data_IF_270972550077
#
_entry.id   IF_270972550077
#
_cell.length_a   1.000
_cell.length_b   1.000
_cell.length_c   1.000
_cell.angle_alpha   90.00
_cell.angle_beta   90.00
_cell.angle_gamma   90.00
#
_symmetry.space_group_name_H-M   'P 1'
#
loop_
_entity.id
_entity.type
_entity.pdbx_description
1 polymer ?
#
# COMPACT_ATOMS: atom_id res chain seq x y z
N UNK A 1 30.74 6.11 -4.83
CA UNK A 1 29.78 6.49 -5.44
C UNK A 1 29.10 6.95 -4.03
N UNK A 2 28.40 8.05 -3.71
CA UNK A 2 27.61 8.28 -2.46
C UNK A 2 26.13 8.08 -2.55
N UNK A 3 25.08 7.14 -2.70
CA UNK A 3 24.22 6.82 -3.02
C UNK A 3 22.85 7.02 -1.17
N UNK A 4 22.39 7.63 -1.50
CA UNK A 4 20.58 8.48 -0.73
C UNK A 4 19.76 7.75 -0.89
N UNK A 5 19.13 7.31 -0.29
CA UNK A 5 17.35 6.63 -0.78
C UNK A 5 16.60 7.49 0.06
N UNK A 6 15.59 8.22 -0.51
CA UNK A 6 14.56 9.16 0.30
C UNK A 6 13.35 8.84 0.13
N UNK A 7 12.88 8.29 1.12
CA UNK A 7 11.13 8.39 1.09
C UNK A 7 10.40 10.05 2.38
N UNK A 8 9.69 9.96 1.53
CA UNK A 8 8.75 10.85 1.54
C UNK A 8 7.16 10.10 2.27
N UNK A 9 7.19 9.95 3.40
CA UNK A 9 5.85 9.19 4.19
C UNK A 9 4.80 10.13 4.34
N UNK A 10 3.37 9.64 4.39
CA UNK A 10 1.90 10.80 4.49
C UNK A 10 2.02 10.74 6.44
N UNK A 11 2.59 10.10 7.42
CA UNK A 11 2.77 10.20 8.85
C UNK A 11 4.16 9.75 9.17
N UNK A 12 4.77 10.29 10.20
CA UNK A 12 5.72 10.14 10.45
C UNK A 12 5.68 8.31 11.48
N UNK A 13 4.71 7.88 11.71
CA UNK A 13 4.64 6.64 12.12
C UNK A 13 4.83 5.86 11.18
N UNK A 14 4.67 5.82 9.49
CA UNK A 14 5.26 4.69 8.83
C UNK A 14 6.16 4.71 8.34
N UNK A 15 6.62 3.67 8.57
CA UNK A 15 8.03 3.15 7.92
C UNK A 15 7.86 2.95 6.47
N UNK A 16 9.06 3.21 5.42
CA UNK A 16 8.98 2.66 4.17
C UNK A 16 9.86 1.65 3.60
N UNK A 17 8.75 0.46 3.83
CA UNK A 17 9.05 -1.25 3.36
C UNK A 17 9.65 -1.18 2.10
N UNK A 18 9.40 -0.28 1.32
CA UNK A 18 9.72 -0.56 -0.07
C UNK A 18 11.31 0.04 -0.63
N UNK A 19 11.57 0.79 0.29
CA UNK A 19 12.88 1.61 0.21
C UNK A 19 13.98 0.69 1.03
N UNK A 20 13.68 0.52 2.12
CA UNK A 20 14.16 0.10 3.00
C UNK A 20 14.34 -2.01 2.72
N UNK A 21 13.57 -2.47 1.61
CA UNK A 21 13.74 -3.48 1.16
C UNK A 21 14.97 -3.32 0.06
N UNK A 22 14.72 -2.27 -0.93
CA UNK A 22 15.54 -2.05 -1.84
C UNK A 22 17.39 -2.00 -1.08
N UNK A 23 17.19 -0.94 0.01
CA UNK A 23 18.81 -0.81 0.74
C UNK A 23 19.43 -2.32 1.69
N UNK A 24 17.88 -2.89 1.93
CA UNK A 24 18.59 -4.19 2.30
C UNK A 24 19.10 -5.21 1.50
N UNK A 25 18.30 -5.80 0.31
CA UNK A 25 19.22 -5.90 -1.03
C UNK A 25 20.15 -5.31 -1.38
N UNK A 26 20.19 -3.77 -1.24
CA UNK A 26 21.19 -3.47 -2.18
C UNK A 26 22.98 -3.65 -1.17
N UNK A 27 22.48 -3.70 0.09
CA UNK A 27 23.36 -3.76 1.12
C UNK A 27 24.02 -5.58 0.70
N UNK A 28 23.13 -6.20 0.70
CA UNK A 28 23.66 -7.90 0.54
C UNK A 28 24.72 -7.96 -0.77
N UNK A 29 24.29 -7.07 -1.87
CA UNK A 29 25.16 -7.05 -2.96
C UNK A 29 26.47 -5.94 -3.07
N UNK A 30 26.69 -5.77 -1.56
CA UNK A 30 28.09 -4.77 -1.91
C UNK A 30 27.74 -3.11 -1.71
N UNK A 31 26.53 -2.96 -2.11
CA UNK A 31 25.94 -1.44 -2.34
C UNK A 31 25.40 -0.54 -1.27
N UNK A 32 26.55 0.19 -0.63
CA UNK A 32 26.09 0.59 0.76
C UNK A 32 25.12 1.87 0.57
N UNK A 33 23.98 2.21 0.92
CA UNK A 33 23.28 3.32 0.53
C UNK A 33 22.58 4.32 2.36
N UNK A 34 22.52 5.63 2.47
CA UNK A 34 21.88 6.01 3.23
C UNK A 34 20.45 6.20 2.97
N UNK A 35 19.49 5.77 3.71
CA UNK A 35 18.30 6.37 3.98
C UNK A 35 17.68 7.47 4.64
N UNK A 36 17.17 8.16 4.64
CA UNK A 36 16.73 8.95 4.76
C UNK A 36 14.84 8.91 5.00
N UNK A 37 14.27 9.03 5.76
CA UNK A 37 12.50 8.58 5.69
C UNK A 37 12.06 9.88 6.76
N UNK A 38 11.53 10.73 5.90
CA UNK A 38 10.46 12.14 6.66
C UNK A 38 9.07 12.06 5.82
N UNK A 39 8.51 13.02 6.26
CA UNK A 39 6.96 13.03 5.53
C UNK A 39 6.63 14.29 5.26
N UNK A 40 5.70 14.29 4.59
CA UNK A 40 5.07 15.44 3.51
C UNK A 40 4.71 16.71 4.12
N UNK A 41 4.68 16.57 5.67
CA UNK A 41 4.66 17.74 6.92
C UNK A 41 5.92 18.00 6.94
N UNK A 42 6.94 17.77 6.63
CA UNK A 42 8.43 18.80 6.74
C UNK A 42 8.87 19.74 5.62
N UNK A 43 9.37 20.32 6.00
CA UNK A 43 9.87 21.70 5.27
C UNK A 43 10.70 21.68 4.19
N UNK A 44 9.74 21.26 2.59
CA UNK A 44 10.51 20.83 1.51
C UNK A 44 12.09 21.55 1.67
N UNK A 45 12.87 22.68 1.75
CA UNK A 45 14.14 22.81 2.54
C UNK A 45 14.67 22.55 2.90
N UNK A 46 13.92 21.69 4.06
CA UNK A 46 14.69 21.32 5.44
C UNK A 46 15.50 19.99 4.78
N UNK A 47 14.12 19.16 3.91
CA UNK A 47 14.68 17.35 3.01
C UNK A 47 15.81 17.89 2.22
N UNK A 48 15.89 19.00 1.49
CA UNK A 48 16.66 19.62 0.78
C UNK A 48 18.16 19.66 1.44
N UNK A 49 17.83 20.36 2.11
CA UNK A 49 19.54 20.73 2.61
C UNK A 49 19.97 19.70 3.86
N UNK A 50 18.84 18.39 4.70
CA UNK A 50 19.42 17.12 4.62
C UNK A 50 20.05 16.22 3.70
N UNK A 51 19.55 16.58 2.20
CA UNK A 51 19.88 15.28 1.10
C UNK A 51 21.71 16.41 0.61
N UNK A 52 21.52 17.48 0.37
CA UNK A 52 22.42 18.46 0.03
C UNK A 52 23.76 18.02 0.90
N UNK A 53 23.48 18.50 1.91
CA UNK A 53 24.26 18.47 2.98
C UNK A 53 25.35 17.24 3.59
N UNK A 54 24.86 16.06 2.84
CA UNK A 54 25.42 14.81 2.32
C UNK A 54 26.14 14.62 1.15
N UNK A 55 26.29 15.38 0.24
CA UNK A 55 26.93 15.75 -0.87
C UNK A 55 26.68 14.02 -2.11
N UNK A 56 25.71 13.74 -2.14
CA UNK A 56 25.54 12.53 -3.19
C UNK A 56 26.15 12.73 -4.45
N UNK A 57 26.10 11.40 -4.81
CA UNK A 57 26.61 11.17 -6.63
C UNK A 57 25.05 10.71 -6.94
N UNK A 58 24.31 10.04 -6.47
CA UNK A 58 22.88 9.52 -6.64
C UNK A 58 22.11 9.59 -5.81
N UNK A 59 20.40 10.18 -5.51
CA UNK A 59 19.32 9.96 -5.12
C UNK A 59 18.28 9.19 -5.38
N UNK A 60 17.70 8.32 -4.91
CA UNK A 60 16.70 7.45 -5.35
C UNK A 60 15.26 7.81 -4.51
N UNK A 61 14.40 8.10 -5.32
CA UNK A 61 13.06 8.81 -4.35
C UNK A 61 11.97 7.98 -4.18
N UNK A 62 10.89 7.15 -3.79
CA UNK A 62 9.98 6.51 -3.80
C UNK A 62 8.58 7.74 -4.16
N UNK A 63 7.69 7.60 -5.35
CA UNK A 63 7.03 8.16 -5.50
C UNK A 63 5.77 7.60 -5.62
N UNK A 64 4.76 8.21 -4.68
CA UNK A 64 3.36 7.38 -4.19
C UNK A 64 1.96 8.46 -4.30
N UNK A 65 1.00 8.01 -4.47
CA UNK A 65 -0.06 8.87 -4.52
C UNK A 65 -0.24 10.15 -3.37
N UNK A 66 0.49 9.52 -2.27
CA UNK A 66 0.23 10.92 -0.88
C UNK A 66 1.60 11.99 -1.09
N UNK A 67 2.97 11.71 -1.97
CA UNK A 67 3.58 12.23 -1.96
C UNK A 67 4.14 12.57 -3.21
N UNK A 68 3.59 12.16 -4.03
CA UNK A 68 3.92 12.83 -5.92
C UNK A 68 4.33 14.41 -6.04
N UNK A 69 3.24 15.40 -5.38
CA UNK A 69 3.50 17.03 -5.80
C UNK A 69 4.64 17.14 -4.81
N UNK A 70 5.17 16.32 -3.34
CA UNK A 70 5.94 16.85 -2.69
C UNK A 70 7.58 16.62 -3.55
N UNK A 71 7.64 15.16 -3.64
CA UNK A 71 8.57 14.42 -4.35
C UNK A 71 9.15 15.25 -5.91
N UNK A 72 8.33 15.69 -6.86
CA UNK A 72 8.70 16.24 -7.77
C UNK A 72 8.60 17.90 -7.39
N UNK A 73 8.78 18.58 -6.67
CA UNK A 73 9.14 19.48 -5.98
C UNK A 73 9.99 19.35 -5.82
N UNK A 74 11.07 19.06 -4.84
CA UNK A 74 11.60 18.43 -4.03
C UNK A 74 12.58 17.93 -5.63
N UNK A 75 12.59 17.49 -6.43
CA UNK A 75 13.42 16.86 -7.41
C UNK A 75 13.73 18.21 -8.62
N UNK A 76 12.94 19.16 -8.79
CA UNK A 76 12.99 20.41 -9.70
C UNK A 76 13.96 21.09 -8.60
N UNK A 77 13.99 21.30 -7.03
CA UNK A 77 15.06 22.16 -6.42
C UNK A 77 16.35 21.36 -5.79
N UNK A 78 16.61 20.35 -5.99
CA UNK A 78 17.52 19.30 -6.33
C UNK A 78 18.51 18.94 -7.63
N UNK A 79 17.96 19.53 -8.51
CA UNK A 79 18.15 19.59 -9.97
C UNK A 79 19.08 20.98 -10.04
N UNK A 80 18.27 22.24 -9.42
CA UNK A 80 19.02 23.51 -9.37
C UNK A 80 20.39 23.57 -8.56
N UNK A 81 20.16 22.88 -7.41
CA UNK A 81 21.44 23.50 -6.33
C UNK A 81 22.28 22.18 -6.81
N UNK A 82 22.11 20.77 -7.27
CA UNK A 82 23.14 19.73 -7.54
C UNK A 82 22.82 19.22 -9.04
N UNK A 83 23.35 20.11 -10.36
CA UNK A 83 23.22 20.29 -11.25
C UNK A 83 23.50 18.44 -11.74
N UNK A 84 24.27 18.05 -11.24
CA UNK A 84 25.51 17.02 -11.43
C UNK A 84 24.80 15.52 -10.66
N UNK A 85 23.64 15.82 -9.92
CA UNK A 85 23.16 14.49 -9.19
C UNK A 85 22.42 13.67 -10.26
N UNK A 86 22.58 12.03 -9.67
CA UNK A 86 21.53 11.48 -10.65
C UNK A 86 20.57 11.09 -9.90
N UNK A 87 19.41 11.22 -10.50
CA UNK A 87 17.86 11.48 -9.74
C UNK A 87 17.37 9.83 -10.46
N UNK A 88 16.99 8.98 -9.44
CA UNK A 88 16.03 7.93 -9.63
C UNK A 88 14.87 7.84 -9.04
N UNK A 89 13.92 7.67 -9.56
CA UNK A 89 12.82 7.59 -9.52
C UNK A 89 12.02 6.46 -9.50
N UNK A 90 11.23 5.83 -8.17
CA UNK A 90 10.77 4.42 -8.26
C UNK A 90 9.26 4.67 -7.46
N UNK A 91 8.72 3.43 -7.20
CA UNK A 91 7.10 3.45 -7.14
C UNK A 91 5.79 3.71 -7.61
N UNK A 92 4.80 3.29 -7.34
CA UNK A 92 3.96 2.65 -8.09
C UNK A 92 3.26 4.18 -8.89
N UNK A 93 3.37 6.06 -8.39
CA UNK A 93 3.45 6.64 -9.38
C UNK A 93 4.10 6.62 -10.34
N UNK A 94 5.24 6.23 -10.56
CA UNK A 94 6.05 6.59 -11.87
C UNK A 94 6.37 5.08 -12.32
N UNK A 95 6.17 3.83 -12.33
CA UNK A 95 5.72 2.62 -12.97
C UNK A 95 5.31 2.70 -14.09
N UNK A 96 4.51 3.18 -14.51
CA UNK A 96 3.95 3.29 -15.82
C UNK A 96 3.71 4.46 -16.70
N UNK A 97 3.57 4.39 -17.74
CA UNK A 97 3.64 5.89 -18.83
C UNK A 97 5.23 6.11 -18.59
N UNK A 98 6.07 5.78 -18.81
CA UNK A 98 7.51 6.94 -18.26
C UNK A 98 7.06 8.35 -19.07
N UNK A 99 6.92 8.23 -20.24
CA UNK A 99 6.79 9.52 -21.23
C UNK A 99 6.11 10.54 -20.66
N UNK A 100 5.01 10.31 -20.39
CA UNK A 100 3.90 11.25 -18.95
C UNK A 100 4.86 11.64 -18.07
N UNK A 101 5.60 10.81 -17.33
CA UNK A 101 6.69 11.09 -16.08
C UNK A 101 7.44 11.97 -16.61
N UNK A 102 8.46 11.67 -17.20
CA UNK A 102 9.23 12.11 -18.02
C UNK A 102 9.09 14.12 -18.52
N UNK A 103 7.43 13.78 -18.88
CA UNK A 103 7.05 15.33 -19.19
C UNK A 103 6.80 16.07 -18.03
N UNK A 104 6.09 15.70 -17.19
CA UNK A 104 5.91 16.27 -15.98
C UNK A 104 7.10 16.86 -14.87
N UNK A 105 8.13 16.32 -14.71
CA UNK A 105 9.25 16.03 -14.16
C UNK A 105 10.46 15.52 -14.93
N UNK A 106 10.61 16.64 -16.21
CA UNK A 106 11.70 16.12 -16.98
C UNK A 106 13.28 16.03 -16.25
N UNK A 107 13.58 16.66 -14.74
CA UNK A 107 14.79 16.15 -13.40
C UNK A 107 14.62 15.11 -13.53
N UNK A 108 14.50 14.04 -13.44
CA UNK A 108 14.23 12.69 -13.62
C UNK A 108 15.66 12.46 -14.62
N UNK A 109 16.44 11.40 -14.32
CA UNK A 109 17.45 10.85 -15.20
C UNK A 109 17.01 9.34 -15.39
N UNK A 110 16.02 8.67 -14.25
CA UNK A 110 15.87 7.43 -14.34
C UNK A 110 14.88 6.81 -13.56
N UNK A 111 13.98 6.16 -14.44
CA UNK A 111 12.84 5.80 -13.75
C UNK A 111 13.04 3.94 -13.49
N UNK A 112 12.95 3.41 -12.20
CA UNK A 112 12.60 2.20 -12.13
C UNK A 112 11.26 1.90 -12.50
N UNK A 113 11.00 0.92 -12.59
CA UNK A 113 9.68 0.18 -13.08
C UNK A 113 9.23 -0.94 -12.33
N UNK A 114 8.42 -1.21 -11.97
CA UNK A 114 7.61 -2.61 -10.54
C UNK A 114 8.84 -2.41 -9.57
N UNK A 115 8.80 -4.07 -8.81
CA UNK A 115 10.22 -3.73 -8.46
C UNK A 115 10.93 -3.73 -8.16
N UNK A 116 11.72 -2.71 -7.05
CA UNK A 116 13.07 -2.10 -7.60
C UNK A 116 14.24 -2.63 -7.11
N UNK A 117 13.74 -3.81 -6.34
CA UNK A 117 14.83 -4.06 -5.26
C UNK A 117 16.37 -5.18 -6.53
N UNK A 118 16.15 -5.80 -7.31
CA UNK A 118 17.12 -6.85 -8.62
C UNK A 118 17.44 -5.12 -9.21
N UNK A 119 16.25 -4.29 -9.61
CA UNK A 119 16.72 -3.44 -11.11
C UNK A 119 17.28 -2.60 -10.45
N UNK A 120 17.16 -2.02 -9.26
CA UNK A 120 18.14 -0.80 -8.64
C UNK A 120 19.47 -1.21 -8.60
N UNK A 121 19.40 -2.52 -7.92
CA UNK A 121 21.03 -3.18 -7.78
C UNK A 121 21.77 -2.68 -9.46
N UNK A 122 20.70 -3.26 -9.98
CA UNK A 122 21.68 -3.50 -11.73
C UNK A 122 21.76 -2.13 -12.37
N UNK A 123 21.23 -1.16 -12.34
CA UNK A 123 21.09 -0.25 -12.45
C UNK A 123 22.08 0.98 -11.54
N UNK A 124 22.78 0.82 -10.41
CA UNK A 124 24.05 1.04 -9.61
C UNK A 124 24.94 0.76 -10.03
N UNK A 125 25.17 -0.59 -10.44
CA UNK A 125 26.60 -0.88 -11.17
C UNK A 125 26.57 -0.40 -12.25
N UNK A 126 25.38 -0.33 -13.44
CA UNK A 126 25.37 -0.68 -14.69
C UNK A 126 26.25 1.33 -14.88
N UNK A 127 25.78 2.10 -13.64
CA UNK A 127 26.15 3.27 -13.81
C UNK A 127 27.77 3.85 -12.78
N UNK A 128 28.45 2.90 -12.18
CA UNK A 128 29.21 2.66 -11.81
C UNK A 128 30.20 1.96 -12.91
N UNK A 129 30.18 1.37 -13.57
CA UNK A 129 30.82 0.61 -14.84
C UNK A 129 30.29 1.52 -15.96
N UNK A 130 29.81 2.29 -15.99
CA UNK A 130 29.34 2.89 -17.63
C UNK A 130 29.36 1.85 -18.43
N UNK A 131 28.03 0.96 -18.36
CA UNK A 131 27.89 -0.33 -18.93
C UNK A 131 26.40 -0.31 -19.48
N UNK A 132 25.78 -0.96 -20.46
CA UNK A 132 24.53 -0.77 -20.83
C UNK A 132 23.17 -0.98 -19.16
N UNK A 133 22.59 0.16 -19.86
CA UNK A 133 21.33 0.09 -18.78
C UNK A 133 20.51 -1.28 -18.56
N UNK A 134 19.79 -1.75 -17.44
CA UNK A 134 19.24 -2.81 -17.56
C UNK A 134 18.17 -3.17 -17.86
N UNK A 135 17.03 -3.85 -18.03
CA UNK A 135 15.50 -3.80 -18.33
C UNK A 135 14.99 -3.33 -16.94
N UNK A 136 14.08 -2.96 -17.62
CA UNK A 136 12.83 -2.05 -16.76
C UNK A 136 13.30 -0.84 -15.97
N UNK A 137 14.33 0.05 -16.63
CA UNK A 137 14.73 1.34 -16.64
C UNK A 137 14.09 1.84 -17.33
N UNK A 138 13.23 3.05 -17.27
CA UNK A 138 13.12 4.15 -18.38
C UNK A 138 14.16 5.14 -18.09
N UNK A 139 14.80 5.92 -19.11
CA UNK A 139 15.41 6.83 -18.93
C UNK A 139 15.55 8.08 -20.84
N UNK A 140 16.04 8.81 -20.97
CA UNK A 140 15.67 9.54 -21.82
C UNK A 140 17.69 9.73 -22.51
N UNK A 141 17.53 9.54 -23.73
CA UNK A 141 18.43 9.66 -24.96
C UNK A 141 18.06 10.37 -26.14
N UNK A 142 18.76 11.26 -26.34
CA UNK A 142 18.44 11.88 -27.46
C UNK A 142 17.20 12.45 -27.55
N UNK A 143 16.71 13.10 -26.68
CA UNK A 143 15.38 13.71 -26.87
C UNK A 143 14.68 12.70 -26.24
N UNK A 144 14.47 11.53 -26.69
CA UNK A 144 13.68 10.53 -26.74
C UNK A 144 13.72 9.56 -25.18
N UNK A 145 12.24 9.27 -24.79
CA UNK A 145 12.24 7.85 -23.93
C UNK A 145 12.63 6.80 -24.46
N UNK A 146 13.59 6.04 -23.80
CA UNK A 146 13.80 4.33 -24.11
C UNK A 146 13.20 3.86 -22.94
N UNK A 147 12.73 2.66 -22.69
CA UNK A 147 12.29 1.96 -22.02
C UNK A 147 11.52 0.19 -22.73
N UNK A 148 12.23 -0.65 -21.88
CA UNK A 148 11.89 -2.01 -22.67
C UNK A 148 10.46 -2.05 -22.54
N UNK A 149 9.98 -1.43 -21.68
CA UNK A 149 8.58 -1.54 -21.44
C UNK A 149 8.06 -2.86 -20.60
N UNK A 150 7.00 -2.85 -20.12
CA UNK A 150 6.71 -3.84 -18.53
C UNK A 150 6.94 -3.30 -17.22
N UNK A 151 7.22 -4.20 -15.97
CA UNK A 151 7.69 -3.80 -14.61
C UNK A 151 8.07 -4.97 -14.62
N UNK A 152 8.94 -4.59 -13.26
CA UNK A 152 9.86 -5.43 -12.73
C UNK A 152 9.51 -6.32 -11.70
N UNK A 153 9.37 -7.72 -11.85
CA UNK A 153 8.87 -8.58 -10.91
C UNK A 153 10.30 -9.72 -10.46
N UNK A 154 10.17 -9.38 -8.47
CA UNK A 154 11.09 -10.58 -8.02
C UNK A 154 10.46 -11.69 -8.23
N UNK A 155 10.76 -12.44 -8.93
CA UNK A 155 10.78 -14.38 -8.70
C UNK A 155 10.30 -15.20 -7.88
N UNK A 156 11.58 -15.17 -7.01
CA UNK A 156 11.38 -15.87 -5.75
C UNK A 156 12.14 -14.43 -4.75
N UNK A 157 10.94 -14.14 -3.83
CA UNK A 157 10.80 -13.55 -2.80
C UNK A 157 12.31 -14.10 -1.50
N UNK A 158 12.28 -15.01 -1.23
CA UNK A 158 13.40 -15.67 -0.67
C UNK A 158 15.25 -14.36 -0.64
N UNK A 159 15.09 -14.22 -1.73
CA UNK A 159 16.24 -14.02 -2.28
C UNK A 159 16.11 -12.37 -1.65
N UNK A 160 14.91 -11.90 -0.88
CA UNK A 160 15.05 -10.42 -0.47
C UNK A 160 15.50 -10.30 0.82
N UNK A 161 16.45 -10.13 1.38
CA UNK A 161 16.80 -9.36 2.76
C UNK A 161 15.66 -8.80 3.24
N UNK A 162 15.67 -9.30 5.03
CA UNK A 162 15.20 -8.54 5.86
C UNK A 162 14.84 -6.87 6.28
N UNK A 163 14.01 -6.69 5.37
CA UNK A 163 14.15 -4.87 5.10
C UNK A 163 14.06 -4.37 6.76
N UNK A 164 14.90 -4.75 7.88
CA UNK A 164 14.41 -3.70 9.25
C UNK A 164 15.83 -4.45 9.89
N UNK A 165 17.08 -4.65 8.90
CA UNK A 165 18.38 -4.95 9.83
C UNK A 165 18.27 -4.19 11.29
N UNK A 166 18.03 -3.58 11.48
CA UNK A 166 18.10 -2.61 13.08
C UNK A 166 16.95 -1.71 12.98
N UNK A 167 15.83 -2.33 14.15
CA UNK A 167 14.67 -1.65 15.04
C UNK A 167 14.58 -1.14 15.66
N UNK A 168 15.69 -0.60 16.16
CA UNK A 168 15.76 0.48 17.39
C UNK A 168 15.27 1.58 17.16
N UNK A 169 15.37 2.80 16.04
CA UNK A 169 14.45 3.43 15.86
C UNK A 169 13.28 3.68 15.03
N UNK A 170 12.49 2.55 14.96
CA UNK A 170 11.13 1.80 14.53
C UNK A 170 10.79 1.70 16.18
N UNK A 171 11.06 0.62 17.09
CA UNK A 171 10.81 0.96 18.35
C UNK A 171 10.95 2.03 19.35
N UNK A 172 11.95 2.82 19.24
CA UNK A 172 12.09 3.85 19.57
C UNK A 172 10.64 5.07 19.34
N UNK A 173 10.82 5.18 18.13
CA UNK A 173 9.47 6.40 17.54
C UNK A 173 7.86 5.43 17.68
N UNK A 174 8.06 4.26 18.07
CA UNK A 174 6.45 3.59 18.23
C UNK A 174 6.03 3.58 16.75
N UNK A 175 6.95 3.54 15.66
CA UNK A 175 6.73 3.29 14.57
C UNK A 175 5.72 1.90 13.79
N UNK A 176 4.85 1.94 13.16
CA UNK A 176 4.27 0.87 12.25
C UNK A 176 5.52 -0.15 11.56
N UNK A 177 5.68 -1.10 11.58
CA UNK A 177 6.36 -2.17 10.60
C UNK A 177 5.32 -2.54 9.73
N UNK A 178 5.61 -2.48 8.05
CA UNK A 178 5.09 -3.29 7.24
C UNK A 178 5.88 -4.09 6.69
N UNK A 179 4.97 -5.27 6.48
CA UNK A 179 5.76 -6.71 6.41
C UNK A 179 5.24 -7.76 5.52
N UNK A 180 5.70 -8.33 4.35
CA UNK A 180 4.69 -8.23 3.28
C UNK A 180 5.39 -10.65 3.16
N UNK A 181 4.51 -10.81 3.35
CA UNK A 181 5.04 -12.58 3.24
C UNK A 181 4.26 -12.97 1.85
N UNK A 182 3.30 -12.56 1.01
CA UNK A 182 3.32 -12.59 -0.61
C UNK A 182 3.42 -11.21 -1.25
N UNK A 183 3.31 -11.51 -2.44
CA UNK A 183 3.72 -10.30 -3.28
C UNK A 183 2.44 -11.10 -4.36
N UNK A 184 1.46 -10.32 -4.99
CA UNK A 184 0.52 -10.62 -6.12
C UNK A 184 -0.60 -10.55 -5.52
N UNK A 185 -1.92 -10.40 -6.10
CA UNK A 185 -3.29 -10.85 -5.89
C UNK A 185 -3.75 -11.64 -7.10
N UNK A 186 -4.10 -12.42 -6.79
CA UNK A 186 -5.23 -13.37 -7.86
C UNK A 186 -6.50 -12.81 -8.30
N UNK A 187 -6.78 -11.71 -7.50
CA UNK A 187 -8.17 -10.97 -7.80
C UNK A 187 -7.92 -9.92 -8.52
N UNK A 188 -8.59 -9.48 -9.47
CA UNK A 188 -8.41 -8.64 -11.04
C UNK A 188 -9.98 -7.00 -10.26
N UNK A 189 -9.53 -6.26 -9.48
CA UNK A 189 -10.14 -5.12 -9.08
C UNK A 189 -10.14 -4.11 -9.94
N UNK A 190 -11.11 -3.75 -10.62
CA UNK A 190 -11.03 -2.91 -11.91
C UNK A 190 -9.98 -1.51 -11.28
N UNK A 191 -10.55 -1.36 -10.14
CA UNK A 191 -9.77 -0.01 -9.18
C UNK A 191 -7.98 -0.16 -8.40
N UNK A 192 -7.89 -1.71 -8.80
CA UNK A 192 -6.86 -2.04 -8.05
C UNK A 192 -5.26 -2.13 -8.76
N UNK A 193 -4.55 -1.29 -8.35
CA UNK A 193 -3.08 -1.57 -8.57
C UNK A 193 -2.60 -2.88 -8.25
N UNK A 194 -3.20 -3.60 -7.45
CA UNK A 194 -2.46 -5.21 -7.25
C UNK A 194 -3.17 -6.20 -8.35
N UNK A 195 -4.18 -6.02 -8.61
CA UNK A 195 -5.16 -6.43 -9.91
C UNK A 195 -3.77 -6.38 -11.03
N UNK A 196 -2.75 -5.93 -11.24
CA UNK A 196 -2.21 -6.02 -12.58
C UNK A 196 -1.13 -7.14 -12.78
N UNK A 197 -0.78 -6.81 -11.10
CA UNK A 197 0.04 -8.77 -10.70
C UNK A 197 -0.25 -9.40 -10.39
N UNK A 198 -0.98 -10.72 -10.76
CA UNK A 198 -2.12 -12.14 -10.85
C UNK A 198 -1.28 -13.17 -10.42
N UNK A 199 0.26 -12.99 -10.39
CA UNK A 199 0.87 -14.09 -10.20
C UNK A 199 1.46 -14.04 -8.30
N UNK A 200 0.68 -14.88 -7.21
CA UNK A 200 0.54 -14.71 -6.21
C UNK A 200 2.56 -15.52 -5.85
N UNK A 201 3.54 -14.96 -5.10
CA UNK A 201 4.45 -15.25 -4.75
C UNK A 201 4.98 -15.24 -2.97
N UNK A 202 5.22 -16.05 -2.23
CA UNK A 202 5.55 -16.39 -1.04
C UNK A 202 6.65 -16.56 -0.66
N UNK A 203 7.08 -15.64 0.36
CA UNK A 203 8.25 -16.56 1.08
C UNK A 203 8.14 -17.56 1.87
N UNK A 204 9.30 -18.25 1.68
CA UNK A 204 9.33 -19.69 2.73
C UNK A 204 8.72 -19.20 4.15
N UNK A 205 8.30 -20.18 5.27
CA UNK A 205 7.88 -20.31 5.92
C UNK A 205 8.94 -19.87 7.33
N UNK A 206 9.93 -20.80 6.77
CA UNK A 206 11.25 -20.64 7.86
C UNK A 206 11.74 -19.28 7.61
N UNK A 207 11.98 -18.65 6.75
CA UNK A 207 11.88 -16.66 6.51
C UNK A 207 10.66 -16.31 7.49
N UNK A 208 9.63 -16.35 6.89
CA UNK A 208 8.31 -15.61 7.55
C UNK A 208 8.92 -15.76 9.24
N UNK A 209 8.83 -16.91 9.77
CA UNK A 209 8.94 -16.73 11.21
C UNK A 209 10.44 -16.54 11.61
N UNK A 210 11.49 -16.50 11.16
CA UNK A 210 12.66 -15.68 11.31
C UNK A 210 12.90 -14.09 11.24
N UNK A 211 11.97 -13.83 10.24
CA UNK A 211 11.63 -12.31 10.15
C UNK A 211 10.91 -11.75 11.59
N UNK A 212 10.02 -12.56 11.91
CA UNK A 212 8.25 -11.92 12.82
C UNK A 212 9.39 -12.43 14.20
N UNK A 213 9.88 -13.34 13.89
CA UNK A 213 11.09 -13.28 15.62
C UNK A 213 11.59 -12.71 15.95
N UNK A 214 12.46 -11.66 14.94
CA UNK A 214 13.20 -10.79 14.96
C UNK A 214 12.19 -9.78 15.55
N UNK A 215 11.20 -9.44 15.02
CA UNK A 215 9.81 -8.25 15.41
C UNK A 215 9.83 -8.27 16.68
N UNK A 216 9.57 -9.36 16.85
CA UNK A 216 8.84 -9.85 18.63
C UNK A 216 10.02 -9.55 19.61
N UNK A 217 10.98 -10.32 19.26
CA UNK A 217 12.35 -10.12 19.85
C UNK A 217 13.14 -8.39 20.45
N UNK A 218 12.68 -7.56 19.25
CA UNK A 218 13.24 -5.88 19.31
C UNK A 218 11.55 -5.77 19.94
N UNK A 219 10.26 -5.64 20.37
CA UNK A 219 9.61 -4.94 20.99
C UNK A 219 9.01 -4.26 20.18
N UNK A 220 8.48 -5.00 18.93
CA UNK A 220 7.91 -4.00 17.72
C UNK A 220 5.89 -4.18 18.08
N UNK A 221 5.62 -3.08 18.49
CA UNK A 221 4.40 -3.14 18.91
C UNK A 221 3.20 -3.05 18.07
N UNK A 222 3.09 -2.64 16.72
CA UNK A 222 2.61 -2.85 15.55
C UNK A 222 3.18 -3.62 14.59
N UNK A 223 2.86 -4.64 14.03
CA UNK A 223 2.89 -4.98 12.27
C UNK A 223 1.70 -4.89 11.48
N UNK A 224 2.08 -4.44 10.36
CA UNK A 224 0.70 -4.42 9.38
C UNK A 224 1.49 -5.69 8.27
N UNK A 225 0.62 -6.39 7.96
CA UNK A 225 0.96 -7.40 6.69
C UNK A 225 0.57 -6.33 5.56
N UNK A 226 1.25 -6.08 4.39
CA UNK A 226 0.72 -5.73 3.22
C UNK A 226 0.40 -6.34 2.17
N UNK A 227 0.49 -7.43 2.27
CA UNK A 227 -0.56 -8.78 1.91
C UNK A 227 -1.27 -8.42 0.87
N UNK A 228 -1.43 -8.98 -0.18
CA UNK A 228 -3.04 -7.47 -0.51
C UNK A 228 -4.20 -8.42 -0.62
N UNK A 229 -4.20 -9.87 -0.48
CA UNK A 229 -5.26 -10.90 0.26
C UNK A 229 -4.84 -11.93 0.56
N UNK A 230 -4.42 -11.49 2.34
CA UNK A 230 -3.22 -12.39 2.84
C UNK A 230 -3.75 -13.79 3.52
N UNK A 231 -5.26 -13.99 3.62
CA UNK A 231 -6.07 -15.57 3.60
C UNK A 231 -6.45 -16.27 2.56
N UNK A 232 -5.48 -16.55 1.28
CA UNK A 232 -5.44 -16.95 0.21
C UNK A 232 -5.61 -18.49 0.09
N UNK A 233 -4.31 -18.91 0.84
CA UNK A 233 -4.00 -20.43 1.42
C UNK A 233 -3.40 -20.68 2.28
N UNK A 234 -5.04 -21.58 3.01
CA UNK A 234 -4.82 -21.52 4.60
C UNK A 234 -3.98 -22.44 4.92
N UNK A 235 -3.14 -23.39 4.06
CA UNK A 235 -1.71 -23.97 4.16
C UNK A 235 -0.87 -23.09 4.91
N UNK A 236 -0.52 -22.35 4.10
CA UNK A 236 0.77 -20.90 4.22
C UNK A 236 0.35 -19.76 5.31
N UNK A 237 -0.74 -19.20 5.01
CA UNK A 237 -1.39 -18.05 5.61
C UNK A 237 -1.46 -18.59 7.50
N UNK A 238 -2.36 -20.21 7.58
CA UNK A 238 -2.67 -20.70 9.14
C UNK A 238 -1.57 -20.41 9.53
N UNK A 239 -0.34 -21.82 9.50
CA UNK A 239 1.02 -21.43 10.39
C UNK A 239 1.44 -20.48 10.81
N UNK A 240 1.21 -19.54 9.98
CA UNK A 240 1.58 -18.13 10.36
C UNK A 240 0.98 -17.29 11.61
N UNK A 241 -0.26 -17.44 11.79
CA UNK A 241 -1.14 -16.87 12.17
C UNK A 241 -1.15 -17.61 13.75
N UNK A 242 -0.59 -18.74 13.66
CA UNK A 242 -0.81 -20.12 14.90
C UNK A 242 0.53 -19.20 15.73
N UNK A 243 1.82 -19.05 15.11
CA UNK A 243 3.20 -18.92 15.60
C UNK A 243 3.02 -17.69 15.76
N UNK A 244 2.30 -16.34 15.45
CA UNK A 244 1.91 -15.13 16.07
C UNK A 244 1.04 -15.12 16.88
N UNK A 245 0.13 -16.35 17.41
CA UNK A 245 -1.30 -16.20 18.36
C UNK A 245 0.03 -16.93 19.53
N UNK A 246 0.58 -18.44 19.10
CA UNK A 246 1.64 -18.57 20.35
C UNK A 246 2.70 -17.85 20.89
N UNK A 247 3.22 -16.35 20.05
CA UNK A 247 4.28 -15.87 20.40
C UNK A 247 4.21 -15.21 21.86
N UNK A 248 4.96 -15.52 22.74
CA UNK A 248 4.72 -13.96 23.89
C UNK A 248 5.22 -12.94 23.65
N UNK A 249 4.33 -12.13 23.63
CA UNK A 249 4.39 -10.43 22.80
C UNK A 249 3.27 -9.71 23.50
N UNK A 250 3.11 -8.58 23.12
CA UNK A 250 2.01 -7.37 23.12
C UNK A 250 1.72 -7.08 21.50
N UNK A 251 2.26 -7.50 20.70
CA UNK A 251 2.35 -7.06 19.37
C UNK A 251 0.71 -7.33 19.15
N UNK A 252 0.95 -6.23 18.20
CA UNK A 252 -1.00 -6.60 17.50
C UNK A 252 0.00 -7.13 16.02
N UNK A 253 -0.74 -7.57 15.13
CA UNK A 253 -0.36 -7.69 13.83
C UNK A 253 -1.77 -7.61 12.99
N UNK A 254 -2.08 -6.82 12.04
CA UNK A 254 -2.94 -6.14 10.62
C UNK A 254 -2.72 -6.92 9.60
N UNK A 255 -4.34 -7.44 9.05
CA UNK A 255 -4.10 -8.16 7.96
C UNK A 255 -5.21 -7.86 7.27
N UNK A 256 -4.73 -7.47 5.70
CA UNK A 256 -6.00 -7.16 5.32
C UNK A 256 -6.35 -9.20 4.27
N UNK A 257 -7.74 -9.32 4.52
CA UNK A 257 -8.21 -10.22 4.49
C UNK A 257 -9.82 -10.50 3.49
N UNK A 258 -10.16 -11.87 2.99
CA UNK A 258 -11.22 -11.56 2.61
C UNK A 258 -12.42 -12.40 3.48
N UNK A 259 -13.61 -12.05 4.12
CA UNK A 259 -13.96 -12.43 5.38
C UNK A 259 -14.51 -13.80 4.59
N UNK A 260 -15.76 -13.81 3.10
CA UNK A 260 -15.60 -15.46 2.87
C UNK A 260 -14.80 -16.51 2.32
N UNK A 261 -13.30 -16.29 2.36
CA UNK A 261 -12.72 -17.38 2.17
C UNK A 261 -12.29 -18.03 3.67
N UNK A 262 -12.71 -17.71 4.80
CA UNK A 262 -12.37 -17.85 5.92
C UNK A 262 -13.18 -19.38 6.06
N UNK A 263 -12.35 -20.66 6.98
CA UNK A 263 -13.08 -21.70 6.74
C UNK A 263 -13.20 -22.11 8.06
N UNK A 264 -13.83 -23.32 8.28
CA UNK A 264 -14.61 -23.61 9.54
C UNK A 264 -13.23 -23.96 10.78
N UNK A 265 -12.23 -24.79 10.07
CA UNK A 265 -11.14 -24.69 11.02
C UNK A 265 -10.61 -23.45 11.26
N UNK A 266 -10.07 -22.41 10.19
CA UNK A 266 -9.69 -20.88 10.68
C UNK A 266 -10.41 -20.89 11.73
N UNK A 267 -11.97 -20.35 11.31
CA UNK A 267 -12.80 -19.42 12.22
C UNK A 267 -12.86 -20.97 13.60
N UNK A 268 -12.48 -21.59 13.83
CA UNK A 268 -12.60 -22.20 15.42
C UNK A 268 -10.96 -21.87 16.00
N UNK A 269 -10.12 -22.00 15.34
CA UNK A 269 -8.29 -21.13 15.64
C UNK A 269 -8.80 -19.62 15.83
N UNK A 270 -9.30 -18.91 15.05
CA UNK A 270 -9.20 -17.58 15.63
C UNK A 270 -10.13 -17.17 16.75
N UNK A 271 -11.19 -18.04 17.24
CA UNK A 271 -11.51 -18.04 18.70
C UNK A 271 -10.54 -18.14 19.47
N UNK A 272 -9.61 -18.79 19.16
CA UNK A 272 -8.60 -19.04 20.86
C UNK A 272 -7.48 -18.13 20.95
N UNK A 273 -7.18 -17.19 20.06
CA UNK A 273 -6.63 -16.44 19.73
C UNK A 273 -6.63 -15.26 20.84
N UNK A 274 -5.15 -14.98 21.58
CA UNK A 274 -5.53 -13.66 22.80
C UNK A 274 -6.09 -12.57 22.19
N UNK A 275 -6.83 -12.07 22.72
CA UNK A 275 -7.51 -10.29 22.70
C UNK A 275 -6.74 -9.36 22.26
N UNK A 276 -6.89 -8.76 21.26
CA UNK A 276 -6.14 -7.39 20.87
C UNK A 276 -5.11 -7.80 19.96
N UNK A 277 -4.25 -9.46 19.73
CA UNK A 277 -3.53 -9.85 19.20
C UNK A 277 -3.58 -9.69 17.43
N UNK A 278 -4.84 -9.38 16.62
CA UNK A 278 -4.95 -9.72 15.47
C UNK A 278 -6.04 -8.77 15.55
N UNK A 279 -6.16 -7.78 14.41
CA UNK A 279 -6.99 -6.73 13.59
C UNK A 279 -7.03 -7.07 12.22
N UNK A 280 -8.10 -7.00 11.38
CA UNK A 280 -8.40 -7.51 10.45
C UNK A 280 -8.95 -6.56 9.83
N UNK A 281 -8.41 -6.06 8.54
CA UNK A 281 -9.04 -5.10 7.32
C UNK A 281 -9.87 -6.22 6.68
N UNK A 282 -10.93 -5.87 6.49
CA UNK A 282 -12.13 -6.58 5.31
C UNK A 282 -12.25 -5.69 4.18
N UNK A 283 -12.41 -5.76 2.84
CA UNK A 283 -13.04 -4.97 2.06
C UNK A 283 -14.02 -5.51 1.82
N UNK A 284 -15.42 -4.90 1.73
CA UNK A 284 -16.46 -4.96 1.19
C UNK A 284 -16.79 -4.27 0.02
N UNK A 285 -16.54 -3.14 0.06
CA UNK A 285 -16.51 -2.18 -0.65
C UNK A 285 -17.73 -1.84 -1.57
N UNK A 286 -19.04 -2.53 -1.21
CA UNK A 286 -20.39 -2.81 -1.82
C UNK A 286 -21.18 -3.85 -1.92
N UNK A 287 -22.14 -3.81 -1.60
CA UNK A 287 -23.12 -5.07 -1.32
C UNK A 287 -24.35 -4.89 -2.16
N UNK A 288 -24.25 -4.02 -4.00
CA UNK A 288 -24.95 -3.44 -5.10
C UNK A 288 -24.25 -4.75 -6.60
N UNK A 289 -24.70 -5.74 -6.60
CA UNK A 289 -24.33 -6.69 -7.35
C UNK A 289 -23.85 -6.62 -8.59
N UNK A 290 -24.65 -5.33 -9.22
CA UNK A 290 -24.27 -4.58 -10.65
C UNK A 290 -22.56 -4.52 -10.57
N UNK A 291 -22.32 -3.03 -9.54
CA UNK A 291 -21.35 -2.76 -8.81
C UNK A 291 -20.30 -3.87 -8.75
N UNK A 292 -20.20 -4.29 -8.23
CA UNK A 292 -19.68 -5.82 -7.91
C UNK A 292 -19.47 -6.95 -9.14
N UNK A 293 -20.16 -6.88 -10.02
CA UNK A 293 -19.79 -7.38 -11.52
C UNK A 293 -18.79 -6.25 -12.34
N UNK A 294 -19.29 -4.88 -12.30
CA UNK A 294 -18.33 -4.26 -12.92
C UNK A 294 -17.18 -3.91 -12.60
N UNK A 295 -17.09 -4.29 -11.34
CA UNK A 295 -15.30 -3.37 -10.71
C UNK A 295 -14.97 -4.92 -10.61
N UNK A 296 -15.32 -6.22 -11.19
CA UNK A 296 -14.44 -7.56 -11.35
C UNK A 296 -14.37 -8.40 -9.90
N UNK A 297 -15.27 -7.89 -8.95
CA UNK A 297 -15.21 -8.58 -7.68
C UNK A 297 -15.74 -9.52 -7.49
N UNK A 298 -15.29 -10.69 -6.70
CA UNK A 298 -16.60 -11.77 -6.69
C UNK A 298 -16.41 -11.97 -5.09
N UNK A 299 -17.48 -11.58 -4.72
CA UNK A 299 -18.14 -11.87 -3.04
C UNK A 299 -18.92 -12.83 -2.92
N UNK A 300 -18.65 -13.35 -2.05
CA UNK A 300 -19.93 -14.33 -1.45
C UNK A 300 -20.45 -13.47 -0.16
N UNK A 301 -21.84 -13.08 -0.30
CA UNK A 301 -21.93 -11.55 0.38
C UNK A 301 -22.27 -12.58 1.92
N UNK A 302 -23.48 -13.70 1.58
CA UNK A 302 -23.62 -14.50 2.58
C UNK A 302 -23.11 -15.63 3.80
N UNK A 303 -21.70 -15.28 3.02
CA UNK A 303 -20.61 -16.39 3.78
C UNK A 303 -19.61 -15.38 4.55
N UNK A 304 -19.56 -14.26 4.20
CA UNK A 304 -18.92 -13.02 4.33
C UNK A 304 -19.48 -12.31 5.80
N UNK A 305 -21.09 -12.47 5.99
CA UNK A 305 -21.57 -11.83 6.56
C UNK A 305 -21.82 -12.91 7.78
N UNK A 306 -22.15 -14.26 7.63
CA UNK A 306 -21.81 -15.22 8.64
C UNK A 306 -20.60 -15.47 8.97
N UNK A 307 -19.36 -15.16 8.60
CA UNK A 307 -18.35 -15.35 9.07
C UNK A 307 -17.54 -13.97 9.97
N UNK A 308 -18.32 -12.50 9.86
CA UNK A 308 -17.72 -11.37 10.25
C UNK A 308 -18.75 -11.51 11.42
N UNK A 309 -20.00 -11.82 11.66
CA UNK A 309 -20.62 -11.84 12.73
C UNK A 309 -20.19 -12.68 13.75
N UNK A 310 -19.65 -14.07 13.00
CA UNK A 310 -18.86 -15.30 14.27
C UNK A 310 -17.74 -14.54 14.46
N UNK A 311 -16.45 -13.96 13.72
CA UNK A 311 -15.46 -13.28 14.10
C UNK A 311 -16.00 -12.38 15.44
N UNK A 312 -17.21 -11.40 15.64
CA UNK A 312 -17.46 -10.53 16.18
C UNK A 312 -17.70 -10.75 17.53
N UNK A 313 -18.22 -12.08 17.80
CA UNK A 313 -19.24 -12.41 18.67
C UNK A 313 -17.90 -13.47 19.85
N UNK A 314 -16.41 -13.44 18.91
CA UNK A 314 -15.62 -13.96 19.67
C UNK A 314 -14.91 -12.62 20.37
N UNK A 315 -14.99 -11.34 20.14
CA UNK A 315 -14.33 -10.13 21.09
C UNK A 315 -12.91 -10.30 21.33
N UNK A 316 -12.44 -10.89 20.54
CA UNK A 316 -10.93 -11.05 20.68
C UNK A 316 -10.24 -10.54 19.77
N UNK A 317 -10.82 -9.96 18.34
CA UNK A 317 -10.28 -9.57 17.17
C UNK A 317 -11.07 -8.58 16.80
N UNK A 318 -10.40 -7.31 16.56
CA UNK A 318 -10.99 -5.59 16.14
C UNK A 318 -11.12 -5.85 14.40
N UNK A 319 -12.29 -5.82 13.73
CA UNK A 319 -12.31 -5.80 12.65
C UNK A 319 -13.11 -4.65 12.31
N UNK A 320 -11.88 -4.30 11.10
CA UNK A 320 -12.31 -3.17 10.40
C UNK A 320 -12.97 -3.50 9.23
N UNK A 321 -14.52 -2.82 8.50
CA UNK A 321 -14.90 -3.52 7.38
C UNK A 321 -15.03 -1.74 6.67
N UNK A 322 -14.44 -2.12 5.10
CA UNK A 322 -14.10 -0.97 4.42
C UNK A 322 -15.72 -0.92 3.15
N UNK A 323 -16.27 0.27 3.30
CA UNK A 323 -16.88 0.76 1.33
C UNK A 323 -16.38 1.74 1.02
N UNK A 324 -16.51 1.59 -0.60
CA UNK A 324 -15.77 2.78 -1.18
C UNK A 324 -17.41 3.48 -2.28
N UNK A 325 -17.64 4.57 -1.74
CA UNK A 325 -18.08 5.52 -2.86
C UNK A 325 -17.83 5.94 -4.05
N UNK A 326 -18.49 5.86 -4.85
CA UNK A 326 -18.58 6.56 -6.44
C UNK A 326 -18.34 5.35 -7.55
N UNK A 327 -18.39 3.97 -7.04
CA UNK A 327 -18.38 3.11 -8.04
C UNK A 327 -18.93 3.28 -8.96
N UNK A 328 -19.03 2.31 -10.11
CA UNK A 328 -19.97 2.55 -11.49
C UNK A 328 -20.55 1.60 -10.80
N UNK A 329 -22.23 2.04 -11.28
CA UNK A 329 -23.78 1.40 -11.12
C UNK A 329 -24.26 1.66 -9.68
N UNK A 330 -23.72 2.54 -9.23
CA UNK A 330 -24.01 3.11 -7.35
C UNK A 330 -24.55 4.40 -7.23
N UNK A 331 -25.83 4.73 -7.11
CA UNK A 331 -26.33 5.99 -6.78
C UNK A 331 -26.65 5.99 -5.62
N UNK A 332 -26.65 6.62 -4.52
CA UNK A 332 -27.06 7.43 -3.48
C UNK A 332 -27.98 6.13 -2.55
N UNK A 333 -29.12 5.92 -3.59
CA UNK A 333 -30.14 4.66 -2.98
C UNK A 333 -29.18 3.55 -2.73
N UNK A 334 -28.30 2.79 -3.67
CA UNK A 334 -27.35 1.79 -3.70
C UNK A 334 -26.44 1.97 -2.43
N UNK A 335 -26.10 2.80 -2.83
CA UNK A 335 -24.83 3.26 -1.72
C UNK A 335 -25.20 3.29 -0.25
N UNK A 336 -26.54 3.79 0.01
CA UNK A 336 -26.99 4.00 1.39
C UNK A 336 -27.23 2.60 1.50
N UNK A 337 -28.00 1.60 0.74
CA UNK A 337 -28.28 0.13 1.11
C UNK A 337 -27.11 -0.39 1.48
N UNK A 338 -25.79 0.04 1.00
CA UNK A 338 -24.61 -0.83 1.36
C UNK A 338 -24.24 -0.42 2.66
N UNK A 339 -24.10 0.67 2.65
CA UNK A 339 -23.73 1.27 3.80
C UNK A 339 -24.55 0.92 5.11
N UNK A 340 -25.85 0.77 5.08
CA UNK A 340 -26.83 -0.02 6.24
C UNK A 340 -26.42 -1.78 5.98
N UNK A 341 -26.16 -2.41 5.23
CA UNK A 341 -26.02 -3.58 5.58
C UNK A 341 -24.85 -3.61 6.64
N UNK A 342 -23.64 -2.97 6.19
CA UNK A 342 -22.39 -3.17 6.59
C UNK A 342 -22.61 -2.82 7.99
N UNK A 343 -23.08 -1.69 8.55
CA UNK A 343 -23.41 -1.10 9.72
C UNK A 343 -24.66 -1.83 10.40
N UNK A 344 -25.11 -2.70 9.93
CA UNK A 344 -25.48 -3.47 10.88
C UNK A 344 -25.57 -4.72 11.02
N UNK A 345 -24.31 -5.31 10.49
CA UNK A 345 -23.03 -6.27 11.34
C UNK A 345 -22.41 -5.25 12.87
N UNK A 346 -22.69 -3.91 13.01
CA UNK A 346 -21.50 -3.43 13.79
C UNK A 346 -20.24 -4.23 14.09
N UNK A 347 -19.10 -3.77 12.71
CA UNK A 347 -18.01 -4.06 13.17
C UNK A 347 -17.75 -3.13 14.06
N UNK A 348 -15.96 -3.19 14.78
CA UNK A 348 -15.15 -2.19 15.42
C UNK A 348 -14.90 -1.29 14.49
N UNK A 349 -14.81 -0.99 13.29
CA UNK A 349 -14.68 0.19 12.40
C UNK A 349 -15.29 -0.24 11.11
N UNK A 350 -16.09 0.95 10.65
CA UNK A 350 -16.27 1.19 9.63
C UNK A 350 -16.11 2.28 8.62
N UNK A 351 -14.73 1.99 7.58
CA UNK A 351 -14.35 2.88 6.48
C UNK A 351 -14.70 3.65 5.87
N UNK A 352 -15.55 4.73 5.29
CA UNK A 352 -15.95 5.19 4.21
C UNK A 352 -15.03 5.92 3.14
N UNK A 353 -14.39 4.86 2.16
CA UNK A 353 -13.29 5.13 1.57
C UNK A 353 -14.41 5.89 -0.22
N UNK A 354 -13.67 6.69 -0.84
CA UNK A 354 -13.90 7.39 -2.05
C UNK A 354 -13.28 6.31 -3.35
N UNK A 355 -13.65 6.38 -4.34
CA UNK A 355 -13.06 5.70 -5.70
C UNK A 355 -11.82 6.73 -5.90
N UNK A 356 -10.75 6.17 -6.04
CA UNK A 356 -9.86 6.91 -6.87
C UNK A 356 -8.90 6.56 -7.92
N UNK A 357 -9.28 7.23 -9.47
CA UNK A 357 -8.85 6.36 -10.26
C UNK A 357 -7.24 6.32 -11.19
N UNK A 358 -6.66 5.20 -10.05
CA UNK A 358 -5.60 5.28 -10.25
C UNK A 358 -5.14 4.80 -11.82
N UNK A 359 -3.72 5.57 -12.27
CA UNK A 359 -3.15 5.27 -13.57
C UNK A 359 -2.70 4.29 -13.63
N UNK A 360 -2.81 3.45 -14.70
CA UNK A 360 -2.70 1.86 -15.13
C UNK A 360 -4.01 1.13 -14.84
N UNK A 361 -4.77 1.58 -13.86
CA UNK A 361 -6.07 0.07 -13.56
C UNK A 361 -7.16 0.45 -14.61
N UNK A 362 -7.36 -0.77 -14.50
CA UNK A 362 -8.81 -1.20 -15.68
C UNK A 362 -9.97 -0.15 -15.73
N UNK A 363 -9.73 0.74 -14.11
CA UNK A 363 -10.97 1.74 -14.08
C UNK A 363 -10.46 2.83 -14.81
N UNK A 364 -9.36 3.45 -14.82
CA UNK A 364 -9.20 4.50 -15.78
C UNK A 364 -9.47 4.65 -17.03
N UNK A 365 -9.29 2.82 -17.57
CA UNK A 365 -9.65 2.61 -18.84
C UNK A 365 -11.52 2.40 -19.21
N UNK A 366 -11.89 2.66 -17.67
CA UNK A 366 -13.51 2.70 -18.22
C UNK A 366 -13.84 3.78 -18.16
N UNK A 367 -13.41 4.97 -17.57
CA UNK A 367 -13.52 6.42 -17.52
C UNK A 367 -14.78 6.81 -18.52
N UNK A 368 -14.77 6.54 -19.78
CA UNK A 368 -15.87 6.95 -20.43
C UNK A 368 -17.21 6.46 -20.79
N UNK A 369 -16.92 5.33 -20.51
CA UNK A 369 -18.03 4.17 -20.46
C UNK A 369 -19.03 4.87 -18.97
N UNK A 370 -18.34 5.10 -17.74
CA UNK A 370 -18.99 5.16 -16.36
C UNK A 370 -19.24 6.87 -16.30
N UNK A 371 -18.69 7.95 -17.22
CA UNK A 371 -18.66 9.18 -17.24
C UNK A 371 -17.68 9.60 -15.88
N UNK A 372 -17.04 8.99 -15.60
CA UNK A 372 -15.67 9.21 -13.98
C UNK A 372 -15.18 10.62 -14.59
N UNK A 373 -15.86 11.01 -13.68
CA UNK A 373 -15.03 12.65 -13.23
C UNK A 373 -14.30 12.71 -11.83
N UNK A 374 -12.93 13.04 -11.96
CA UNK A 374 -12.20 13.26 -11.16
C UNK A 374 -10.85 13.78 -10.63
N UNK A 375 -9.92 13.89 -9.86
CA UNK A 375 -8.74 15.06 -9.80
C UNK A 375 -7.44 14.06 -10.77
N UNK A 376 -7.32 15.61 -11.67
CA UNK A 376 -5.93 15.52 -12.51
C UNK A 376 -5.18 14.93 -11.50
N UNK A 377 -5.02 15.57 -10.83
CA UNK A 377 -3.74 15.23 -9.04
C UNK A 377 -3.97 14.50 -8.37
N UNK A 378 -2.92 13.66 -7.77
CA UNK A 378 -3.28 12.77 -6.51
C UNK A 378 -4.05 13.75 -5.58
N UNK A 379 -5.17 12.92 -4.32
CA UNK A 379 -5.26 11.33 -5.00
C UNK A 379 -6.08 11.08 -6.16
N UNK A 380 -6.29 11.72 -6.84
CA UNK A 380 -6.64 11.14 -8.16
C UNK A 380 -8.48 10.88 -7.70
N UNK A 381 -9.10 11.04 -6.39
CA UNK A 381 -10.72 11.14 -6.23
C UNK A 381 -11.68 11.44 -6.81
N UNK A 382 -12.77 10.70 -6.84
CA UNK A 382 -13.56 11.01 -7.40
C UNK A 382 -14.77 12.38 -7.61
N UNK A 383 -15.01 12.92 -8.32
CA UNK A 383 -15.82 14.09 -8.37
C UNK A 383 -17.54 14.13 -8.81
N UNK A 384 -18.09 13.00 -9.88
CA UNK A 384 -18.66 12.84 -10.08
C UNK A 384 -18.85 11.39 -11.18
N UNK A 385 -20.10 11.05 -11.06
CA UNK A 385 -19.88 9.68 -12.36
C UNK A 385 -21.21 9.64 -12.67
N UNK A 386 -21.90 9.15 -13.63
CA UNK A 386 -22.87 8.51 -14.50
C UNK A 386 -24.14 8.24 -13.39
N UNK A 387 -23.68 7.81 -12.46
CA UNK A 387 -24.28 6.93 -11.28
C UNK A 387 -24.83 8.15 -9.94
N UNK A 388 -23.26 8.99 -9.99
CA UNK A 388 -23.60 9.94 -8.66
C UNK A 388 -22.91 11.05 -9.12
N UNK A 389 -24.07 11.99 -8.59
CA UNK A 389 -23.54 13.36 -8.60
C UNK A 389 -22.42 14.31 -7.92
N UNK A 390 -21.79 15.43 -7.82
CA UNK A 390 -20.43 15.43 -7.19
C UNK A 390 -21.52 16.24 -5.61
N UNK A 391 -22.74 16.86 -5.50
CA UNK A 391 -23.20 16.85 -4.23
C UNK A 391 -23.56 15.91 -3.63
N UNK A 392 -23.97 14.40 -3.82
CA UNK A 392 -24.47 13.33 -3.08
C UNK A 392 -23.00 12.75 -2.65
N UNK A 393 -21.20 13.09 -3.48
CA UNK A 393 -20.50 12.97 -2.79
C UNK A 393 -20.00 13.18 -1.90
N UNK A 394 -20.20 15.00 -1.98
CA UNK A 394 -19.93 15.63 -0.84
C UNK A 394 -20.56 15.63 0.44
N UNK A 395 -21.99 15.43 0.23
CA UNK A 395 -22.64 14.99 1.20
C UNK A 395 -21.82 13.60 1.85
N UNK A 396 -21.34 12.75 1.05
CA UNK A 396 -20.92 11.41 1.87
C UNK A 396 -19.52 11.41 2.39
N UNK A 397 -19.19 12.75 2.04
CA UNK A 397 -17.44 13.14 2.82
C UNK A 397 -17.79 13.64 4.31
N UNK A 398 -18.58 14.35 3.71
CA UNK A 398 -19.46 14.98 5.23
C UNK A 398 -20.11 13.89 6.60
N UNK A 399 -20.65 12.83 6.14
CA UNK A 399 -20.81 11.60 6.77
C UNK A 399 -19.39 10.87 6.95
N UNK A 400 -18.64 10.96 6.17
CA UNK A 400 -17.36 10.15 6.39
C UNK A 400 -16.71 10.78 7.47
N UNK A 401 -16.76 12.24 7.58
CA UNK A 401 -15.65 12.95 8.54
C UNK A 401 -16.93 12.68 10.07
N UNK A 402 -18.30 12.98 10.25
CA UNK A 402 -18.97 12.98 11.09
C UNK A 402 -19.01 11.11 11.76
N UNK A 403 -18.82 10.23 11.15
CA UNK A 403 -18.71 9.17 11.38
C UNK A 403 -17.52 8.90 11.89
N UNK A 404 -16.11 8.86 11.48
CA UNK A 404 -14.86 8.90 12.44
C UNK A 404 -14.90 9.63 13.54
N UNK A 405 -15.30 10.88 13.54
CA UNK A 405 -15.75 11.66 15.16
C UNK A 405 -16.74 10.17 15.98
N UNK A 406 -17.44 10.34 15.58
CA UNK A 406 -18.69 9.47 16.37
C UNK A 406 -18.67 7.95 16.57
N UNK A 407 -18.71 6.94 15.60
CA UNK A 407 -19.18 5.73 15.44
C UNK A 407 -17.83 5.18 15.82
N UNK A 408 -16.22 5.21 14.52
CA UNK A 408 -14.75 5.09 14.84
C UNK A 408 -14.30 5.39 15.66
N UNK A 409 -14.60 6.83 16.53
CA UNK A 409 -14.04 6.71 17.44
C UNK A 409 -14.09 6.18 19.40
N UNK A 410 -15.22 5.45 18.77
CA UNK A 410 -15.92 4.72 20.10
C UNK A 410 -15.92 5.62 21.17
N UNK A 411 -16.41 7.23 21.13
CA UNK A 411 -17.00 7.93 22.28
C UNK A 411 -18.10 8.12 22.56
N UNK A 412 -19.04 7.26 21.25
CA UNK A 412 -20.40 7.77 21.25
C UNK A 412 -21.37 6.50 21.47
N UNK A 413 -20.64 5.29 21.76
CA UNK A 413 -21.13 3.97 21.94
C UNK A 413 -22.53 3.85 22.44
N UNK A 414 -23.04 4.56 23.59
CA UNK A 414 -24.32 4.38 24.25
C UNK A 414 -25.16 5.56 23.35
N UNK A 415 -24.84 6.13 23.26
CA UNK A 415 -25.90 7.50 21.95
C UNK A 415 -26.32 6.87 20.73
N UNK A 416 -25.60 6.37 20.26
CA UNK A 416 -25.55 5.49 18.71
C UNK A 416 -26.29 4.61 18.90
N UNK A 417 -27.00 3.80 20.23
CA UNK A 417 -27.70 2.84 20.43
C UNK A 417 -29.17 3.07 20.47
N UNK A 418 -29.29 4.65 20.81
CA UNK A 418 -30.69 5.13 20.66
C UNK A 418 -31.11 5.82 18.96
#
# INVERSE_FOLDING_TARGET
MKIILTAIGSKYIHTALGLRSIRAYAKAHGIETELIEDTVQTPLLAVLAEITGKEPDVVGLSVHIWNKNYVYSLIRLLRKVMPQLKIIAGGPEVSFEPERIFNECPQIDYIVMGEGEEVFVSLINALQQNSELPAHVAFKKDGRVISSGGTAVVADLDVLEFAYPDLTDVVAGKKIVYYESTRGCPFNCSYCLSGISRNVRKRSLAKVYADLDRMIAAGVALVKFVDRTYNLDENYYLPIMQHLADAETDATFHFEIKADLLTENVLNFLKTVPEGRFQFEIGVQTTNAATLKTINRRDNWDKLTANVKRLLSYGNIHLHLDLIAGLPYEGMAEFEKSFNDVYGLQPDMLQLGFLKVLPGTEMEKQRPEHELRYMDEPPYEILSTKYMPYCALRFLKVLEDVFEHTYNSGRFVYTLKY
#
